data_IF_137838700472
#
_entry.id   IF_137838700472
#
_cell.length_a   1.000
_cell.length_b   1.000
_cell.length_c   1.000
_cell.angle_alpha   90.00
_cell.angle_beta   90.00
_cell.angle_gamma   90.00
#
_symmetry.space_group_name_H-M   'P 1'
#
loop_
_entity.id
_entity.type
_entity.pdbx_description
1 polymer ?
#
# COMPACT_ATOMS: atom_id res chain seq x y z
N UNK A 1 -2.68 -7.58 -19.81
CA UNK A 1 -2.26 -7.25 -17.88
C UNK A 1 -2.71 -8.18 -16.65
N UNK A 2 -1.45 -8.74 -16.38
CA UNK A 2 -1.92 -9.55 -15.23
C UNK A 2 -2.66 -9.38 -14.32
N UNK A 3 -3.94 -9.71 -13.75
CA UNK A 3 -4.76 -9.32 -13.28
C UNK A 3 -4.03 -8.86 -11.56
N UNK A 4 -5.13 -8.54 -10.58
CA UNK A 4 -4.59 -8.34 -9.16
C UNK A 4 -5.47 -10.02 -8.83
N UNK A 5 -4.84 -10.50 -7.97
CA UNK A 5 -4.86 -12.16 -7.60
C UNK A 5 -4.17 -11.74 -5.92
N UNK A 6 -5.20 -12.90 -5.29
CA UNK A 6 -5.21 -13.11 -3.79
C UNK A 6 -5.14 -11.64 -2.73
N UNK A 7 -4.80 -11.43 -1.76
CA UNK A 7 -4.92 -10.31 -1.07
C UNK A 7 -6.37 -10.74 -0.67
N UNK A 8 -7.17 -11.48 -0.57
CA UNK A 8 -8.89 -10.38 0.10
C UNK A 8 -9.03 -9.97 1.47
N UNK A 9 -8.24 -10.57 2.23
CA UNK A 9 -7.98 -10.58 3.88
C UNK A 9 -7.84 -8.81 3.87
N UNK A 10 -6.29 -8.84 2.90
CA UNK A 10 -6.38 -7.13 3.24
C UNK A 10 -7.30 -6.05 2.30
N UNK A 11 -7.56 -6.14 1.62
CA UNK A 11 -8.60 -5.37 0.63
C UNK A 11 -9.86 -5.68 1.31
N UNK A 12 -10.55 -6.44 1.49
CA UNK A 12 -11.86 -6.65 2.34
C UNK A 12 -11.40 -5.70 3.67
N UNK A 13 -10.53 -5.95 4.44
CA UNK A 13 -10.07 -5.00 5.91
C UNK A 13 -9.81 -3.31 5.36
N UNK A 14 -9.23 -3.05 4.28
CA UNK A 14 -8.97 -1.84 3.48
C UNK A 14 -10.12 -1.07 3.24
N UNK A 15 -11.16 -1.38 2.58
CA UNK A 15 -12.33 -1.01 2.09
C UNK A 15 -13.09 -0.87 2.97
N UNK A 16 -12.98 -1.97 4.24
CA UNK A 16 -14.38 -1.71 4.80
C UNK A 16 -13.80 -0.45 5.38
N UNK A 17 -11.98 0.01 6.05
CA UNK A 17 -11.80 0.74 6.55
C UNK A 17 -12.13 2.69 5.90
N UNK A 18 -12.10 1.87 4.46
CA UNK A 18 -12.03 3.09 3.41
C UNK A 18 -13.47 4.08 3.71
N UNK A 19 -14.50 2.91 3.86
CA UNK A 19 -15.98 2.86 3.68
C UNK A 19 -15.96 3.45 5.13
N UNK A 20 -16.17 3.21 6.23
CA UNK A 20 -15.91 4.49 7.36
C UNK A 20 -15.27 5.43 7.29
N UNK A 21 -14.14 5.88 6.56
CA UNK A 21 -13.60 6.87 6.57
C UNK A 21 -14.57 7.77 5.44
N UNK A 22 -15.07 7.59 4.54
CA UNK A 22 -16.28 7.97 4.39
C UNK A 22 -18.08 8.49 5.01
N UNK A 23 -17.94 7.60 5.75
CA UNK A 23 -18.98 8.13 6.80
C UNK A 23 -18.32 8.69 7.84
N UNK A 24 -16.96 9.04 7.91
CA UNK A 24 -16.70 10.55 8.64
C UNK A 24 -15.72 9.87 9.55
N UNK A 25 -15.31 8.58 9.77
CA UNK A 25 -14.52 7.70 10.60
C UNK A 25 -12.54 8.18 10.29
N UNK A 26 -12.19 9.18 11.16
CA UNK A 26 -11.00 9.45 10.60
C UNK A 26 -9.93 9.04 11.55
N UNK A 27 -8.81 8.71 11.07
CA UNK A 27 -7.61 7.42 11.27
C UNK A 27 -6.49 8.07 10.41
N UNK A 28 -5.31 6.96 10.94
CA UNK A 28 -4.05 6.98 9.89
C UNK A 28 -4.07 4.80 9.88
N UNK A 29 -4.16 4.66 8.87
CA UNK A 29 -3.97 3.08 8.50
C UNK A 29 -2.58 3.28 7.58
N UNK A 30 -1.60 2.30 8.24
CA UNK A 30 -0.22 2.14 7.26
C UNK A 30 -0.22 0.77 6.90
N UNK A 31 -0.28 0.77 5.31
CA UNK A 31 0.49 -0.28 4.23
C UNK A 31 1.59 -0.63 4.18
N UNK A 32 2.33 -1.12 4.91
CA UNK A 32 3.92 -1.33 4.83
C UNK A 32 4.09 -2.76 4.54
N UNK A 33 5.23 -2.77 4.18
CA UNK A 33 6.07 -4.18 3.21
C UNK A 33 6.87 -3.78 2.59
N UNK A 34 7.78 -4.75 1.78
CA UNK A 34 9.48 -4.97 0.68
C UNK A 34 8.94 -3.80 -0.53
N UNK A 35 9.78 -3.75 -1.09
CA UNK A 35 9.69 -3.24 -2.21
C UNK A 35 9.00 -4.13 -3.60
N UNK A 36 8.39 -3.83 -4.11
CA UNK A 36 7.01 -4.56 -5.33
C UNK A 36 6.16 -5.45 -4.45
N UNK A 37 5.69 -5.36 -3.21
CA UNK A 37 4.96 -6.58 -2.79
C UNK A 37 3.80 -5.90 -3.05
N UNK A 38 3.27 -5.22 -3.61
CA UNK A 38 2.14 -4.51 -4.03
C UNK A 38 0.99 -3.62 -3.58
N UNK A 39 2.07 -2.56 -2.91
CA UNK A 39 0.74 -1.67 -1.63
C UNK A 39 0.37 -0.77 -2.24
N UNK A 40 0.59 -0.12 -3.56
CA UNK A 40 0.26 0.94 -4.61
C UNK A 40 -0.91 -0.19 -5.23
N UNK A 41 -0.50 -0.98 -5.55
CA UNK A 41 -1.90 -1.62 -6.29
C UNK A 41 -2.89 -2.13 -5.33
N UNK A 42 -2.78 -2.65 -4.55
CA UNK A 42 -3.09 -2.76 -3.28
C UNK A 42 -4.27 -1.53 -2.88
N UNK A 43 -4.17 -0.50 -2.94
CA UNK A 43 -4.56 0.76 -2.32
C UNK A 43 -5.50 1.07 -3.27
N UNK A 44 -4.66 1.04 -5.07
CA UNK A 44 -5.60 1.60 -5.78
C UNK A 44 -6.47 0.68 -6.45
N UNK A 45 -6.73 -1.26 -5.94
CA UNK A 45 -7.79 -1.78 -6.06
C UNK A 45 -9.03 -1.37 -4.84
N UNK A 46 -8.64 -0.94 -3.64
CA UNK A 46 -9.61 -0.82 -2.85
C UNK A 46 -10.16 0.58 -3.02
N UNK A 47 -9.68 2.05 -3.48
CA UNK A 47 -10.31 3.09 -3.57
C UNK A 47 -10.65 3.09 -5.39
N UNK A 48 -10.26 2.39 -6.23
CA UNK A 48 -11.04 2.68 -7.55
C UNK A 48 -12.71 2.67 -7.46
N UNK A 49 -13.10 1.62 -6.54
CA UNK A 49 -14.82 2.04 -6.91
C UNK A 49 -14.99 2.88 -6.28
N UNK A 50 -13.98 3.25 -5.08
CA UNK A 50 -14.62 4.77 -4.08
C UNK A 50 -14.68 5.80 -4.98
N UNK A 51 -13.36 6.48 -5.84
CA UNK A 51 -13.49 7.54 -6.75
C UNK A 51 -14.70 8.13 -7.01
N UNK A 52 -15.58 7.10 -7.23
CA UNK A 52 -17.37 8.13 -7.66
C UNK A 52 -17.42 8.61 -6.48
N UNK A 53 -17.61 8.26 -5.51
CA UNK A 53 -18.40 8.63 -4.09
C UNK A 53 -17.99 10.24 -3.35
N UNK A 54 -16.76 10.58 -3.62
CA UNK A 54 -16.11 11.34 -2.45
C UNK A 54 -14.82 11.91 -3.32
N UNK A 55 -14.23 12.94 -3.53
CA UNK A 55 -13.01 13.18 -3.97
C UNK A 55 -11.93 12.23 -3.38
N UNK A 56 -11.28 11.89 -3.35
CA UNK A 56 -9.55 11.19 -2.86
C UNK A 56 -8.67 12.09 -3.05
N UNK A 57 -7.97 12.39 -2.43
CA UNK A 57 -6.70 12.87 -3.18
C UNK A 57 -5.78 12.54 -2.39
N UNK A 58 -4.65 12.08 -3.65
CA UNK A 58 -3.49 11.73 -3.69
C UNK A 58 -2.36 11.92 -3.32
N UNK A 59 -0.88 12.22 -2.47
CA UNK A 59 -0.35 12.93 -2.14
C UNK A 59 1.00 11.64 -2.24
N UNK A 60 2.51 12.38 -2.77
CA UNK A 60 3.05 11.52 -2.41
C UNK A 60 3.99 12.42 -1.42
N UNK A 61 4.68 11.66 -0.64
CA UNK A 61 6.16 12.10 0.31
C UNK A 61 6.89 12.70 -0.31
N UNK A 62 7.06 14.10 -0.35
CA UNK A 62 8.31 14.82 -1.20
C UNK A 62 9.25 15.15 0.10
N UNK A 63 10.69 14.49 -0.56
CA UNK A 63 12.01 14.68 0.76
C UNK A 63 11.79 16.37 0.98
N UNK A 64 11.19 16.84 0.32
CA UNK A 64 11.73 19.02 0.79
C UNK A 64 10.59 19.56 1.37
N UNK A 65 9.94 18.66 2.47
CA UNK A 65 9.11 19.22 2.65
C UNK A 65 9.66 19.79 3.93
N UNK A 66 9.71 21.46 4.06
CA UNK A 66 10.24 22.48 4.95
C UNK A 66 10.12 22.11 6.49
N UNK A 67 10.56 21.56 7.43
CA UNK A 67 10.46 21.48 9.11
C UNK A 67 10.88 20.07 9.09
N UNK A 68 11.03 19.74 10.80
CA UNK A 68 11.33 18.50 11.42
C UNK A 68 10.25 18.35 12.25
N UNK A 69 9.93 17.37 11.69
CA UNK A 69 8.81 16.22 12.72
C UNK A 69 7.66 16.57 12.32
N UNK A 70 6.54 16.44 12.77
CA UNK A 70 4.95 16.86 12.36
C UNK A 70 4.95 18.28 11.26
N UNK A 71 5.59 19.06 11.60
CA UNK A 71 5.36 19.93 10.20
C UNK A 71 5.54 19.69 8.99
N UNK A 72 6.24 18.50 8.60
CA UNK A 72 6.76 17.69 7.75
C UNK A 72 5.75 17.24 6.73
N UNK A 73 5.26 16.52 7.89
CA UNK A 73 3.48 15.23 7.44
C UNK A 73 2.07 16.48 7.67
N UNK A 74 1.79 17.51 8.56
CA UNK A 74 1.36 18.78 8.09
C UNK A 74 0.79 19.26 7.02
N UNK A 75 2.09 19.31 5.80
CA UNK A 75 2.24 19.59 4.78
C UNK A 75 1.78 18.70 3.85
N UNK A 76 1.66 17.36 4.04
CA UNK A 76 1.19 16.41 3.41
C UNK A 76 -0.64 15.92 3.80
N UNK A 77 -0.77 16.78 4.91
CA UNK A 77 -2.07 16.77 5.02
C UNK A 77 -2.92 17.86 4.84
N UNK A 78 -3.70 18.34 4.02
CA UNK A 78 -4.31 19.31 4.04
C UNK A 78 -4.85 19.94 5.23
N UNK A 79 -4.73 21.24 4.98
CA UNK A 79 -5.12 22.33 6.22
C UNK A 79 -6.84 21.95 5.97
N UNK A 80 -7.68 21.95 7.29
CA UNK A 80 -9.03 21.95 6.99
C UNK A 80 -9.97 22.22 5.70
N UNK A 81 -10.12 21.13 4.82
CA UNK A 81 -11.07 21.91 3.71
C UNK A 81 -12.07 21.99 4.10
N UNK A 82 -12.37 23.37 3.40
CA UNK A 82 -13.88 23.38 3.45
C UNK A 82 -15.08 22.40 2.77
N UNK A 83 -16.04 22.11 3.11
CA UNK A 83 -17.19 20.81 2.85
C UNK A 83 -17.08 21.48 1.21
N UNK A 84 -17.63 20.24 0.95
CA UNK A 84 -17.26 19.33 0.71
C UNK A 84 -15.52 18.78 0.55
N UNK A 85 -15.01 18.95 1.17
CA UNK A 85 -13.54 18.38 1.51
C UNK A 85 -13.18 16.75 1.50
N UNK A 86 -11.93 15.97 0.85
CA UNK A 86 -12.20 14.62 0.95
C UNK A 86 -11.67 13.76 2.46
N UNK A 87 -12.44 13.08 2.30
CA UNK A 87 -12.29 11.87 3.75
C UNK A 87 -11.41 11.30 3.39
N UNK A 88 -11.00 11.10 2.45
CA UNK A 88 -9.38 10.31 2.61
C UNK A 88 -8.12 10.77 2.00
N UNK A 89 -7.08 10.87 2.43
CA UNK A 89 -6.14 10.71 1.97
C UNK A 89 -4.96 9.93 1.78
N UNK A 90 -4.81 9.58 0.49
CA UNK A 90 -3.45 8.76 0.50
C UNK A 90 -1.73 9.74 0.22
N UNK A 91 -0.90 8.73 1.14
CA UNK A 91 -0.12 9.11 1.35
C UNK A 91 1.45 8.12 0.72
N UNK A 92 2.00 8.52 -0.39
CA UNK A 92 2.46 7.27 -1.23
C UNK A 92 4.33 7.88 -1.12
N UNK A 93 4.83 6.72 -0.63
CA UNK A 93 6.46 6.75 -0.48
C UNK A 93 7.24 7.06 1.00
N UNK A 94 6.49 7.07 2.19
CA UNK A 94 6.93 7.86 3.27
C UNK A 94 8.04 7.35 3.55
N UNK A 95 8.90 6.39 3.58
CA UNK A 95 10.14 6.09 3.43
C UNK A 95 11.06 7.26 2.95
N UNK A 96 10.41 8.21 1.83
CA UNK A 96 11.22 9.34 1.82
C UNK A 96 11.39 10.10 2.55
N UNK A 97 10.39 10.11 3.50
CA UNK A 97 10.79 11.30 4.28
C UNK A 97 11.81 11.11 5.55
N UNK A 98 12.69 12.71 5.96
CA UNK A 98 13.42 12.41 6.87
C UNK A 98 12.69 11.26 8.08
N UNK A 99 13.59 10.86 8.77
CA UNK A 99 13.55 9.65 9.82
C UNK A 99 12.73 10.68 11.15
N UNK A 100 12.96 11.54 11.37
CA UNK A 100 12.17 12.37 12.64
C UNK A 100 10.63 12.49 12.28
N UNK A 101 10.59 12.91 10.70
CA UNK A 101 9.54 13.35 10.27
C UNK A 101 8.51 11.65 10.45
N UNK A 102 9.13 10.49 9.77
CA UNK A 102 8.52 9.62 10.20
C UNK A 102 8.00 8.98 11.33
N UNK A 103 9.42 9.03 12.37
CA UNK A 103 8.88 9.17 13.35
C UNK A 103 7.90 9.56 14.56
N UNK A 104 7.12 11.01 13.54
CA UNK A 104 6.18 11.53 14.10
C UNK A 104 4.99 11.82 13.88
N UNK A 105 4.84 10.36 13.01
CA UNK A 105 3.73 10.07 12.96
C UNK A 105 2.48 9.70 13.40
N UNK A 106 2.49 8.64 14.40
CA UNK A 106 1.59 8.64 15.61
C UNK A 106 1.08 10.05 16.38
N UNK A 107 1.70 10.85 16.44
CA UNK A 107 1.43 12.13 16.83
C UNK A 107 0.79 13.08 15.89
N UNK A 108 0.62 12.38 14.60
CA UNK A 108 0.07 13.23 13.86
C UNK A 108 -1.54 12.61 13.87
N UNK A 109 -1.86 11.82 14.39
CA UNK A 109 -3.08 11.19 14.32
C UNK A 109 -4.23 12.04 14.91
N UNK A 110 -4.10 12.87 15.93
CA UNK A 110 -4.27 13.51 16.85
C UNK A 110 -4.93 14.92 15.90
N UNK A 111 -4.34 15.36 14.95
CA UNK A 111 -4.54 16.20 13.77
C UNK A 111 -5.14 15.71 12.85
N UNK A 112 -5.06 14.45 12.02
CA UNK A 112 -6.53 13.94 11.22
C UNK A 112 -7.23 13.68 12.11
N UNK A 113 -7.52 13.55 12.89
CA UNK A 113 -8.63 13.30 13.57
C UNK A 113 -9.51 14.42 13.82
N UNK A 114 -8.71 15.41 14.27
CA UNK A 114 -9.35 16.58 14.51
C UNK A 114 -10.28 17.41 12.72
N UNK A 115 -9.11 17.10 12.02
CA UNK A 115 -9.09 17.00 10.32
C UNK A 115 -10.26 16.51 9.85
N UNK A 116 -11.13 15.45 10.44
CA UNK A 116 -11.98 14.36 10.24
C UNK A 116 -11.42 13.67 8.74
N UNK A 117 -10.15 13.00 9.08
CA UNK A 117 -9.56 12.73 7.98
C UNK A 117 -8.97 11.21 7.99
N UNK A 118 -9.44 10.04 7.02
CA UNK A 118 -8.64 9.10 7.11
C UNK A 118 -7.47 9.08 5.84
N UNK A 119 -6.32 8.43 6.63
CA UNK A 119 -5.33 8.62 5.95
C UNK A 119 -4.62 7.29 5.71
N UNK A 120 -4.16 6.83 4.33
CA UNK A 120 -3.86 5.62 4.01
C UNK A 120 -2.16 5.91 3.51
N UNK A 121 -1.64 5.39 4.41
CA UNK A 121 0.16 6.05 4.48
C UNK A 121 0.67 4.70 3.73
N UNK A 122 1.35 4.73 3.08
CA UNK A 122 2.22 3.05 2.55
C UNK A 122 3.65 3.55 2.49
N UNK A 123 4.17 2.71 3.40
CA UNK A 123 5.63 2.89 3.88
C UNK A 123 6.57 1.84 3.06
N UNK A 124 7.44 1.62 2.47
CA UNK A 124 8.50 0.75 1.94
C UNK A 124 9.34 -0.17 3.48
N UNK A 125 9.35 -1.16 3.80
CA UNK A 125 10.41 -1.73 5.10
C UNK A 125 10.71 -2.83 4.33
N UNK A 126 12.38 -2.69 4.58
CA UNK A 126 13.67 -3.34 3.90
C UNK A 126 13.92 -4.55 5.53
N UNK A 127 15.18 -5.03 5.34
CA UNK A 127 16.08 -6.03 6.35
C UNK A 127 16.55 -4.52 7.26
N UNK A 128 16.97 -3.41 6.26
CA UNK A 128 18.01 -2.12 6.93
C UNK A 128 17.11 -1.29 7.50
N UNK A 129 15.71 -1.13 7.51
CA UNK A 129 14.82 -0.81 8.14
C UNK A 129 15.01 -0.18 9.36
N UNK A 130 14.94 1.52 9.99
CA UNK A 130 15.69 1.41 11.10
C UNK A 130 14.89 0.77 12.35
N UNK A 131 15.33 0.19 13.33
CA UNK A 131 14.22 -0.50 14.53
C UNK A 131 13.07 0.84 14.76
N UNK A 132 13.89 1.75 15.25
CA UNK A 132 12.66 2.77 15.44
C UNK A 132 11.35 3.44 14.60
N UNK A 133 11.45 2.70 13.53
CA UNK A 133 10.42 2.39 11.76
C UNK A 133 9.58 1.41 12.63
N UNK A 134 10.17 -0.09 13.08
CA UNK A 134 9.52 -1.17 13.21
C UNK A 134 9.07 -0.69 14.70
N UNK A 135 9.32 -0.35 15.63
CA UNK A 135 8.70 -0.24 17.07
C UNK A 135 7.43 1.45 16.87
N UNK A 136 7.45 2.36 15.81
CA UNK A 136 6.54 3.35 15.24
C UNK A 136 5.36 2.78 14.77
N UNK A 137 5.97 1.28 13.92
CA UNK A 137 4.64 0.67 13.02
C UNK A 137 4.14 -0.25 14.64
N UNK A 138 4.30 -0.32 15.41
CA UNK A 138 3.63 -1.34 17.31
C UNK A 138 2.82 -0.28 17.65
N UNK A 139 3.08 1.37 17.51
CA UNK A 139 2.03 1.95 17.98
C UNK A 139 0.17 2.02 18.27
N UNK A 140 -0.23 2.03 19.01
CA UNK A 140 -1.59 1.75 18.90
C UNK A 140 -2.67 2.59 18.37
N UNK A 141 -1.62 3.75 17.96
CA UNK A 141 -2.78 5.01 17.39
C UNK A 141 -2.78 4.69 15.96
N UNK A 142 -1.50 3.95 15.30
CA UNK A 142 -1.63 3.71 14.02
C UNK A 142 -2.32 2.24 13.73
N UNK A 143 -3.52 1.90 12.86
CA UNK A 143 -3.73 0.65 12.26
C UNK A 143 -2.67 0.06 11.23
N UNK A 144 -2.38 -1.18 11.17
CA UNK A 144 -1.26 -1.05 10.16
C UNK A 144 -1.30 -3.06 9.64
N UNK A 145 -1.71 -2.53 8.36
CA UNK A 145 -1.61 -3.81 7.41
C UNK A 145 -0.03 -4.05 6.52
N UNK A 146 0.18 -5.22 7.42
CA UNK A 146 1.77 -5.78 7.05
C UNK A 146 1.53 -6.58 5.60
N UNK A 147 2.05 -6.24 4.63
CA UNK A 147 1.70 -7.36 3.36
C UNK A 147 2.73 -8.54 3.52
N UNK A 148 2.25 -9.50 3.45
CA UNK A 148 3.33 -11.01 3.00
C UNK A 148 3.46 -11.09 1.76
N UNK A 149 4.74 -11.60 1.28
CA UNK A 149 4.36 -12.13 0.09
C UNK A 149 2.95 -13.40 -0.51
N UNK A 150 2.76 -13.61 -1.88
CA UNK A 150 1.89 -13.98 -2.02
C UNK A 150 2.12 -15.43 -1.92
N UNK A 151 1.01 -16.20 -1.44
CA UNK A 151 1.12 -17.45 -1.08
C UNK A 151 1.56 -18.49 -2.67
N UNK A 152 2.05 -19.55 -2.49
CA UNK A 152 2.31 -20.63 -4.01
C UNK A 152 0.68 -20.96 -4.52
N UNK A 153 -0.41 -20.31 -4.34
CA UNK A 153 -1.60 -20.41 -4.71
C UNK A 153 -1.97 -19.62 -5.50
N UNK A 154 -1.22 -18.22 -4.98
CA UNK A 154 -2.08 -16.25 -5.57
C UNK A 154 -0.91 -16.92 -6.88
N UNK A 155 0.56 -17.42 -6.64
CA UNK A 155 1.38 -17.24 -7.57
C UNK A 155 1.03 -18.37 -8.97
N UNK A 156 0.37 -19.08 -8.57
CA UNK A 156 0.00 -20.27 -9.44
C UNK A 156 -1.16 -19.69 -10.07
N UNK A 157 -2.62 -19.06 -9.42
CA UNK A 157 -3.22 -18.28 -10.56
C UNK A 157 -2.86 -17.02 -10.65
N UNK A 158 -2.43 -16.46 -10.98
CA UNK A 158 -1.35 -15.52 -11.58
C UNK A 158 -0.87 -15.96 -12.75
N UNK A 159 0.01 -17.48 -12.52
CA UNK A 159 0.68 -18.00 -13.46
C UNK A 159 -0.10 -18.36 -14.63
N UNK A 160 -1.10 -19.19 -14.06
CA UNK A 160 -2.36 -20.33 -15.03
C UNK A 160 -3.31 -18.86 -15.81
N UNK A 161 -3.64 -17.76 -15.03
CA UNK A 161 -4.31 -16.38 -15.68
C UNK A 161 -3.52 -15.68 -16.77
N UNK A 162 -2.29 -16.06 -16.73
CA UNK A 162 -1.33 -15.39 -17.81
C UNK A 162 -1.67 -16.73 -19.17
N UNK A 163 -2.24 -17.59 -18.91
CA UNK A 163 -1.65 -18.72 -19.76
C UNK A 163 -0.43 -19.53 -20.42
N UNK A 164 0.22 -19.16 -18.61
CA UNK A 164 1.82 -19.81 -18.72
C UNK A 164 1.17 -21.08 -17.30
N UNK A 165 1.69 -22.70 -18.71
CA UNK A 165 1.30 -23.81 -17.90
C UNK A 165 -0.25 -23.95 -17.29
N UNK A 166 -0.06 -24.99 -16.41
CA UNK A 166 -0.86 -25.60 -15.84
C UNK A 166 -1.46 -25.82 -14.30
N UNK A 167 -2.46 -25.64 -13.87
CA UNK A 167 -2.52 -25.38 -12.11
C UNK A 167 -1.92 -27.03 -11.83
N UNK A 168 -0.74 -26.78 -10.33
CA UNK A 168 -0.15 -27.52 -9.90
C UNK A 168 1.37 -27.81 -10.99
N UNK A 169 1.56 -26.97 -11.81
CA UNK A 169 2.29 -27.45 -12.89
C UNK A 169 3.65 -26.95 -12.78
N UNK A 170 4.64 -27.32 -13.05
CA UNK A 170 6.51 -27.09 -12.95
C UNK A 170 6.62 -25.59 -13.01
N UNK A 171 6.12 -24.79 -13.83
CA UNK A 171 6.44 -23.45 -14.24
C UNK A 171 5.98 -22.52 -12.52
N UNK A 172 4.47 -23.05 -12.64
CA UNK A 172 4.34 -22.10 -11.38
C UNK A 172 5.12 -22.07 -9.87
N UNK A 173 5.74 -22.95 -9.56
CA UNK A 173 6.79 -24.04 -8.82
C UNK A 173 8.04 -23.45 -8.76
N UNK A 174 8.11 -23.11 -10.35
CA UNK A 174 9.51 -22.31 -10.89
C UNK A 174 9.68 -20.66 -10.38
N UNK A 175 8.26 -20.32 -10.85
CA UNK A 175 7.93 -19.01 -10.54
C UNK A 175 7.67 -18.70 -8.78
N UNK A 176 7.03 -18.91 -8.42
CA UNK A 176 6.76 -19.20 -6.81
C UNK A 176 8.99 -19.17 -6.01
N UNK A 177 9.42 -20.11 -5.91
CA UNK A 177 11.10 -20.09 -6.08
C UNK A 177 11.78 -19.13 -6.31
N UNK A 178 11.75 -18.97 -7.74
CA UNK A 178 12.52 -17.62 -8.16
C UNK A 178 12.38 -16.15 -7.42
N UNK A 179 10.86 -16.01 -7.49
CA UNK A 179 10.24 -15.02 -6.92
C UNK A 179 9.77 -14.61 -4.95
N UNK A 180 10.14 -15.88 -4.71
CA UNK A 180 9.73 -15.89 -3.15
C UNK A 180 8.20 -15.24 -2.90
N UNK A 181 7.07 -15.45 -3.88
CA UNK A 181 6.03 -14.95 -4.13
C UNK A 181 5.87 -12.97 -3.94
N UNK A 182 6.59 -12.46 -4.25
CA UNK A 182 7.34 -11.24 -4.20
C UNK A 182 6.26 -10.97 -5.68
N UNK A 183 5.25 -9.69 -5.54
CA UNK A 183 4.02 -9.62 -7.29
C UNK A 183 4.44 -9.14 -7.87
N UNK A 184 5.98 -7.85 -7.82
CA UNK A 184 6.33 -7.23 -8.61
C UNK A 184 7.48 -8.08 -9.24
N UNK A 185 8.17 -8.91 -8.65
CA UNK A 185 8.92 -10.25 -9.56
C UNK A 185 8.09 -11.08 -10.60
N UNK A 186 6.93 -11.47 -9.73
CA UNK A 186 6.31 -12.64 -10.23
C UNK A 186 5.52 -12.06 -11.34
N UNK A 187 5.13 -10.96 -11.69
CA UNK A 187 4.61 -10.48 -13.02
C UNK A 187 5.81 -10.18 -13.66
N UNK A 188 7.06 -9.56 -13.75
CA UNK A 188 7.97 -9.26 -14.07
C UNK A 188 8.47 -10.46 -14.88
N UNK A 189 8.47 -11.84 -14.06
CA UNK A 189 8.95 -12.75 -14.74
C UNK A 189 8.06 -13.80 -15.54
N UNK A 190 6.42 -13.54 -15.46
CA UNK A 190 5.50 -13.99 -16.12
C UNK A 190 5.20 -13.13 -17.37
N UNK A 191 5.24 -11.91 -17.27
CA UNK A 191 5.24 -11.13 -18.19
C UNK A 191 6.61 -11.40 -19.58
N UNK A 192 7.96 -11.84 -19.02
CA UNK A 192 9.00 -11.93 -19.65
C UNK A 192 9.05 -13.65 -20.59
N UNK A 193 8.25 -14.41 -19.69
CA UNK A 193 8.06 -15.76 -20.22
C UNK A 193 6.96 -15.82 -21.58
N UNK A 194 5.69 -14.40 -20.82
CA UNK A 194 4.91 -14.51 -22.32
C UNK A 194 5.24 -14.08 -23.59
N UNK A 195 6.12 -13.62 -23.51
CA UNK A 195 6.67 -12.34 -24.53
C UNK A 195 8.06 -13.29 -25.38
N UNK A 196 8.65 -13.97 -24.52
CA UNK A 196 9.59 -14.98 -24.66
C UNK A 196 8.84 -16.42 -25.89
N UNK A 197 7.75 -16.46 -25.25
CA UNK A 197 6.63 -17.77 -25.72
C UNK A 197 5.63 -17.44 -26.75
N UNK A 198 5.83 -15.88 -27.09
CA UNK A 198 5.01 -15.36 -28.02
C UNK A 198 5.97 -14.97 -29.39
N UNK A 199 7.40 -15.11 -29.01
CA UNK A 199 8.36 -14.96 -30.07
C UNK A 199 8.79 -16.74 -31.07
N UNK A 200 8.87 -17.52 -30.48
CA UNK A 200 8.53 -18.52 -30.99
C UNK A 200 7.78 -19.58 -31.56
#
# INVERSE_FOLDING_TARGET
MTPFVGRRREVDALTARAVAGLDGESGVVVVAGPPGIGKSTLVDVVLAPLRSRDPIEVRHAHPDVPGWGLAALRGLIPPALVPPAPHIVVLEDLERLPLPALLALPEAVEGVRAARLLVIAQLCTTEDTPAAVHRMLEDPRLEVTRLRPLSSRDVEEMVVSAGLGAPGGRVSRAVQRATDGNPGLVRALVDTLVAEGAAS
#
